data_IF_212279244267
#
_entry.id   IF_212279244267
#
_cell.length_a   1.000
_cell.length_b   1.000
_cell.length_c   1.000
_cell.angle_alpha   90.00
_cell.angle_beta   90.00
_cell.angle_gamma   90.00
#
_symmetry.space_group_name_H-M   'P 1'
#
loop_
_entity.id
_entity.type
_entity.pdbx_description
1 polymer ?
#
# COMPACT_ATOMS: atom_id res chain seq x y z
N UNK A 1 -14.56 1.21 -17.77
CA UNK A 1 -13.04 0.53 -17.95
C UNK A 1 -12.26 0.67 -16.70
N UNK A 2 -12.32 -0.50 -15.95
CA UNK A 2 -11.97 -0.31 -14.22
C UNK A 2 -10.27 -0.53 -14.38
N UNK A 3 -9.96 1.28 -14.52
CA UNK A 3 -8.47 1.45 -14.38
C UNK A 3 -7.75 1.13 -13.00
N UNK A 4 -8.87 0.59 -11.53
CA UNK A 4 -8.42 0.64 -10.43
C UNK A 4 -7.98 -0.93 -10.48
N UNK A 5 -7.80 -1.77 -11.41
CA UNK A 5 -7.70 -2.98 -11.15
C UNK A 5 -6.11 -3.71 -11.20
N UNK A 6 -5.39 -2.35 -11.91
CA UNK A 6 -4.04 -3.20 -11.76
C UNK A 6 -3.08 -2.42 -10.75
N UNK A 7 -3.26 -1.50 -9.84
CA UNK A 7 -3.14 -1.19 -8.70
C UNK A 7 -3.52 -2.30 -6.92
N UNK A 8 -4.77 -2.40 -7.42
CA UNK A 8 -5.06 -4.04 -6.26
C UNK A 8 -4.43 -4.97 -7.15
N UNK A 9 -4.38 -5.27 -8.32
CA UNK A 9 -3.62 -6.16 -8.53
C UNK A 9 -2.25 -6.40 -8.33
N UNK A 10 -1.33 -5.40 -8.75
CA UNK A 10 0.05 -4.51 -7.62
C UNK A 10 -0.11 -5.16 -6.11
N UNK A 11 -1.23 -4.30 -5.85
CA UNK A 11 -1.10 -4.74 -4.19
C UNK A 11 -1.52 -6.07 -3.55
N UNK A 12 -2.29 -6.97 -4.27
CA UNK A 12 -2.38 -8.49 -4.59
C UNK A 12 -1.18 -9.01 -4.41
N UNK A 13 -0.42 -8.80 -5.52
CA UNK A 13 0.75 -9.36 -5.80
C UNK A 13 1.64 -8.98 -4.36
N UNK A 14 1.83 -7.75 -3.70
CA UNK A 14 2.39 -7.29 -2.46
C UNK A 14 1.99 -7.66 -1.55
N UNK A 15 0.84 -8.63 -1.23
CA UNK A 15 -0.32 -8.94 -0.15
C UNK A 15 -0.02 -10.74 -0.22
N UNK A 16 0.31 -10.83 -1.52
CA UNK A 16 0.04 -12.62 -1.56
C UNK A 16 1.63 -13.09 -1.73
N UNK A 17 2.69 -12.35 -1.54
CA UNK A 17 4.09 -12.94 -1.93
C UNK A 17 4.33 -13.56 -0.12
N UNK A 18 3.91 -13.07 0.81
CA UNK A 18 4.28 -13.33 2.45
C UNK A 18 3.62 -14.92 2.50
N UNK A 19 3.19 -15.61 1.92
CA UNK A 19 2.69 -17.16 2.02
C UNK A 19 3.95 -17.90 0.81
N UNK A 20 4.40 -17.26 -0.52
CA UNK A 20 5.24 -17.91 -0.75
C UNK A 20 6.50 -17.45 -0.51
N UNK A 21 6.63 -16.64 0.08
CA UNK A 21 7.86 -16.29 1.32
C UNK A 21 8.63 -17.39 2.26
N UNK A 22 7.14 -17.26 2.65
CA UNK A 22 7.14 -18.60 3.99
C UNK A 22 7.45 -20.09 3.26
N UNK A 23 6.90 -20.19 2.28
CA UNK A 23 6.86 -21.40 1.74
C UNK A 23 8.17 -21.95 1.54
N UNK A 24 9.00 -20.74 0.81
CA UNK A 24 10.50 -20.96 0.45
C UNK A 24 11.37 -20.61 1.36
N UNK A 25 10.71 -20.24 2.68
CA UNK A 25 11.80 -19.76 3.41
C UNK A 25 11.77 -21.29 4.57
N UNK A 26 10.90 -21.96 4.81
CA UNK A 26 10.48 -23.24 5.08
C UNK A 26 11.29 -24.65 4.19
N UNK A 27 11.17 -24.29 2.57
CA UNK A 27 12.08 -25.35 2.00
C UNK A 27 13.11 -25.10 2.33
N UNK A 28 13.81 -23.90 2.09
CA UNK A 28 15.46 -23.87 2.46
C UNK A 28 15.70 -24.26 3.78
N UNK A 29 15.27 -24.41 4.71
CA UNK A 29 15.33 -24.66 6.01
C UNK A 29 15.59 -26.06 5.82
N UNK A 30 14.51 -26.87 5.58
CA UNK A 30 14.62 -28.42 5.23
C UNK A 30 15.47 -28.63 4.24
N UNK A 31 16.27 -28.21 3.31
CA UNK A 31 17.01 -28.65 2.64
C UNK A 31 18.29 -28.30 3.43
N UNK A 32 18.88 -27.60 4.15
CA UNK A 32 19.75 -26.89 4.45
C UNK A 32 19.82 -28.84 6.29
N UNK A 33 18.96 -29.15 6.02
CA UNK A 33 18.41 -30.56 7.42
C UNK A 33 18.88 -31.54 6.56
N UNK A 34 18.60 -31.63 5.01
CA UNK A 34 18.90 -32.79 3.94
C UNK A 34 20.24 -32.62 3.97
N UNK A 35 21.29 -32.18 3.64
CA UNK A 35 22.48 -31.81 3.51
C UNK A 35 23.18 -31.87 4.37
N UNK A 36 22.66 -31.86 6.10
CA UNK A 36 23.04 -31.77 6.99
C UNK A 36 23.90 -31.08 7.62
N UNK A 37 23.81 -29.57 7.24
CA UNK A 37 24.16 -28.63 7.62
C UNK A 37 23.52 -27.90 8.70
N UNK A 38 22.04 -28.83 8.46
CA UNK A 38 21.43 -28.14 10.26
C UNK A 38 20.67 -29.19 10.71
N UNK A 39 20.40 -29.22 12.18
CA UNK A 39 19.77 -30.04 12.93
C UNK A 39 18.39 -29.48 12.57
N UNK A 40 17.65 -30.47 12.61
CA UNK A 40 15.57 -30.58 12.46
C UNK A 40 15.18 -29.16 13.47
N UNK A 41 15.91 -29.31 15.09
CA UNK A 41 15.49 -28.27 15.97
C UNK A 41 15.79 -27.18 15.33
N UNK A 42 16.64 -26.90 14.78
CA UNK A 42 18.11 -25.57 14.64
C UNK A 42 17.00 -24.82 13.70
N UNK A 43 16.96 -25.68 12.22
CA UNK A 43 16.02 -25.33 11.35
C UNK A 43 15.11 -24.64 11.55
N UNK A 44 14.12 -25.21 12.22
CA UNK A 44 12.53 -24.67 12.71
C UNK A 44 12.83 -23.37 13.38
N UNK A 45 13.73 -23.53 14.39
CA UNK A 45 13.84 -21.85 15.43
C UNK A 45 14.41 -20.94 14.08
N UNK A 46 15.52 -20.79 13.05
CA UNK A 46 15.76 -20.49 12.35
C UNK A 46 14.49 -19.63 11.31
N UNK A 47 13.78 -20.45 10.76
CA UNK A 47 12.43 -20.40 10.11
C UNK A 47 12.11 -19.67 11.41
N UNK A 48 11.53 -19.99 12.43
CA UNK A 48 10.38 -18.96 13.27
C UNK A 48 10.93 -17.80 13.29
N UNK A 49 11.96 -17.63 13.87
CA UNK A 49 12.80 -16.65 14.27
C UNK A 49 12.55 -15.35 12.68
N UNK A 50 12.81 -15.94 11.92
CA UNK A 50 12.94 -15.25 10.44
C UNK A 50 10.99 -15.04 10.13
N UNK A 51 10.26 -15.69 10.26
CA UNK A 51 8.95 -15.61 9.86
C UNK A 51 8.35 -14.50 11.29
N UNK A 52 8.74 -14.36 12.40
CA UNK A 52 8.58 -13.57 13.55
C UNK A 52 8.93 -12.19 13.04
N UNK A 53 9.99 -12.00 12.63
CA UNK A 53 10.81 -10.70 12.01
C UNK A 53 10.40 -10.45 10.83
N UNK A 54 10.16 -11.03 10.01
CA UNK A 54 9.02 -10.63 8.54
C UNK A 54 7.65 -10.05 9.32
N UNK A 55 7.01 -10.68 9.91
CA UNK A 55 5.81 -10.21 10.45
C UNK A 55 5.84 -8.68 11.38
N UNK A 56 7.05 -8.78 12.25
CA UNK A 56 6.89 -7.18 12.80
C UNK A 56 6.95 -6.17 12.18
N UNK A 57 8.19 -6.34 10.89
CA UNK A 57 8.61 -5.39 10.20
C UNK A 57 7.54 -5.23 9.13
N UNK A 58 6.49 -6.18 8.93
CA UNK A 58 5.76 -5.87 7.65
C UNK A 58 4.68 -4.59 8.09
N UNK A 59 4.36 -4.33 9.49
CA UNK A 59 3.74 -3.09 9.18
C UNK A 59 4.24 -1.77 9.20
N UNK A 60 5.89 -1.69 9.33
CA UNK A 60 6.56 -0.11 9.08
C UNK A 60 6.67 -0.73 7.31
N UNK A 61 6.59 -1.27 6.77
CA UNK A 61 7.43 -1.83 5.44
C UNK A 61 5.96 -1.55 4.55
N UNK A 62 4.76 -1.59 4.67
CA UNK A 62 3.57 -1.00 4.20
C UNK A 62 3.65 0.24 4.11
N UNK A 63 3.18 0.81 5.48
CA UNK A 63 3.60 2.03 5.94
C UNK A 63 4.39 2.77 5.09
N UNK A 64 6.07 2.08 4.20
CA UNK A 64 6.67 2.92 4.06
C UNK A 64 6.38 2.60 2.00
N UNK A 65 5.53 1.90 2.05
CA UNK A 65 5.38 1.74 0.82
C UNK A 65 4.11 2.34 0.25
N UNK A 66 3.46 2.42 0.97
CA UNK A 66 1.98 2.98 0.70
C UNK A 66 2.84 4.92 0.61
N UNK A 67 3.44 5.50 1.65
CA UNK A 67 4.19 6.46 1.57
C UNK A 67 4.92 6.78 0.16
N UNK A 68 5.84 5.74 -0.67
CA UNK A 68 6.54 6.36 -1.42
C UNK A 68 5.41 5.99 -2.55
N UNK A 69 4.62 4.93 -2.83
CA UNK A 69 3.54 5.40 -3.75
C UNK A 69 2.70 6.59 -4.27
N UNK A 70 2.30 7.03 -2.70
CA UNK A 70 1.88 8.39 -2.84
C UNK A 70 2.32 9.57 -3.36
N UNK A 71 4.04 9.39 -2.80
CA UNK A 71 4.96 11.09 -3.41
C UNK A 71 4.88 10.52 -4.81
N UNK A 72 5.43 9.27 -5.79
CA UNK A 72 5.17 8.80 -6.68
C UNK A 72 3.70 9.37 -7.67
N UNK A 73 2.69 9.08 -6.82
CA UNK A 73 1.49 9.26 -7.69
C UNK A 73 1.37 11.24 -7.75
N UNK A 74 2.00 11.99 -6.75
CA UNK A 74 1.77 13.34 -6.83
C UNK A 74 3.21 14.23 -8.13
N UNK A 75 4.28 13.18 -8.26
CA UNK A 75 5.13 13.69 -9.24
C UNK A 75 4.61 13.01 -10.84
N UNK A 76 3.48 12.12 -10.62
CA UNK A 76 3.32 12.22 -11.98
C UNK A 76 1.89 13.24 -12.49
N UNK A 77 1.55 14.02 -11.30
CA UNK A 77 0.53 14.68 -11.80
C UNK A 77 -0.93 14.47 -11.61
N UNK A 78 -0.59 13.44 -10.39
CA UNK A 78 -2.11 12.54 -10.06
C UNK A 78 -2.65 13.55 -8.65
N UNK A 79 -3.75 14.41 -8.77
CA UNK A 79 -4.08 15.05 -7.57
C UNK A 79 -4.79 13.83 -6.52
N UNK A 80 -4.37 14.51 -5.26
CA UNK A 80 -5.25 13.66 -4.18
C UNK A 80 -6.53 14.02 -4.54
N UNK A 81 -7.09 12.56 -3.36
CA UNK A 81 -8.79 13.38 -3.39
C UNK A 81 -8.99 14.58 -2.35
N UNK A 82 -8.49 14.60 -1.43
CA UNK A 82 -8.66 15.75 -0.48
C UNK A 82 -8.46 17.52 -1.06
N UNK A 83 -7.73 17.37 -1.91
CA UNK A 83 -7.19 18.46 -3.25
C UNK A 83 -8.72 18.97 -4.19
N UNK A 84 -8.83 17.65 -4.66
CA UNK A 84 -10.28 17.86 -5.35
C UNK A 84 -11.45 18.11 -4.94
N UNK A 85 -11.72 17.66 -3.54
CA UNK A 85 -12.63 18.35 -2.71
C UNK A 85 -12.79 19.69 -1.71
N UNK A 86 -11.48 19.97 -1.56
CA UNK A 86 -11.30 20.80 -1.14
C UNK A 86 -11.53 22.38 -2.48
N UNK A 87 -10.96 21.78 -3.74
CA UNK A 87 -11.48 22.99 -5.13
C UNK A 87 -12.86 22.80 -5.16
N UNK A 88 -13.47 21.55 -5.18
CA UNK A 88 -14.58 21.86 -5.00
C UNK A 88 -15.76 22.49 -4.25
N UNK A 89 -15.01 22.22 -2.95
CA UNK A 89 -16.08 23.09 -2.30
C UNK A 89 -15.56 24.63 -2.31
N UNK A 90 -14.05 24.84 -2.59
CA UNK A 90 -14.19 26.45 -3.42
C UNK A 90 -15.13 26.88 -4.17
N UNK A 91 -15.55 26.09 -5.38
CA UNK A 91 -16.58 26.54 -6.26
C UNK A 91 -17.59 26.78 -5.83
N UNK A 92 -18.00 25.56 -5.24
CA UNK A 92 -19.38 25.75 -4.30
C UNK A 92 -19.59 27.09 -3.92
N UNK A 93 -18.74 27.48 -3.32
CA UNK A 93 -19.16 28.93 -2.30
C UNK A 93 -18.54 30.15 -3.46
N UNK A 94 -18.15 29.74 -4.94
CA UNK A 94 -17.89 31.31 -5.52
C UNK A 94 -19.48 31.22 -6.29
N UNK A 95 -19.42 29.63 -6.96
CA UNK A 95 -20.80 29.90 -7.19
C UNK A 95 -22.09 30.38 -6.06
N UNK A 96 -22.36 29.97 -4.99
CA UNK A 96 -23.31 30.60 -4.14
C UNK A 96 -23.07 32.62 -3.92
N UNK A 97 -21.97 32.73 -4.28
CA UNK A 97 -21.40 34.29 -3.94
C UNK A 97 -21.85 34.88 -5.56
N UNK A 98 -21.76 34.44 -6.22
CA UNK A 98 -22.50 34.98 -8.10
C UNK A 98 -23.93 34.82 -7.81
N UNK A 99 -24.36 33.55 -7.47
CA UNK A 99 -25.98 34.08 -7.83
C UNK A 99 -26.53 34.85 -6.54
N UNK A 100 -26.17 35.15 -5.51
CA UNK A 100 -26.04 36.15 -4.67
C UNK A 100 -25.89 37.89 -5.04
N UNK A 101 -24.99 37.99 -5.97
CA UNK A 101 -24.31 38.88 -6.37
C UNK A 101 -25.76 39.32 -7.75
N UNK A 102 -26.02 38.11 -8.56
CA UNK A 102 -26.75 38.47 -9.41
C UNK A 102 -28.13 38.57 -9.00
N UNK A 103 -28.77 38.02 -7.71
CA UNK A 103 -29.69 38.14 -7.35
C UNK A 103 -30.03 39.63 -6.75
N UNK A 104 -29.04 40.28 -6.19
CA UNK A 104 -28.80 41.38 -6.22
C UNK A 104 -29.20 42.67 -7.12
N UNK A 105 -28.03 42.52 -8.34
CA UNK A 105 -28.12 43.41 -8.74
C UNK A 105 -29.53 43.13 -10.21
N UNK A 106 -30.37 41.98 -10.11
CA UNK A 106 -31.57 42.12 -10.69
C UNK A 106 -33.01 42.58 -10.02
N UNK A 107 -33.00 43.27 -8.23
CA UNK A 107 -33.56 43.55 -7.72
C UNK A 107 -33.36 45.49 -8.04
#
# INVERSE_FOLDING_TARGET
MDNNNWLSQLLMLGVGTTSLVADKVKEVGDQLVKDGKLDPEQAKDVVDDLMQTLRSEQGNFESQVQRQIRNIMQDVGVPRQSEVDELRGRIDRLERQLRDLENKLWR
#
